data_IF_548105561205
#
_entry.id   IF_548105561205
#
_cell.length_a   1.000
_cell.length_b   1.000
_cell.length_c   1.000
_cell.angle_alpha   90.00
_cell.angle_beta   90.00
_cell.angle_gamma   90.00
#
_symmetry.space_group_name_H-M   'P 1'
#
loop_
_entity.id
_entity.type
_entity.pdbx_description
1 polymer ?
#
# COMPACT_ATOMS: atom_id res chain seq x y z
N UNK A 1 -33.72 -5.83 54.13
CA UNK A 1 -34.13 -5.10 53.03
C UNK A 1 -32.93 -5.49 52.42
N UNK A 2 -32.80 -6.21 51.43
CA UNK A 2 -32.18 -6.62 49.69
C UNK A 2 -32.23 -5.58 49.06
N UNK A 3 -31.42 -4.60 48.24
CA UNK A 3 -31.28 -3.88 47.12
C UNK A 3 -30.55 -4.92 46.20
N UNK A 4 -31.50 -5.37 45.46
CA UNK A 4 -30.83 -5.81 43.79
C UNK A 4 -30.16 -4.78 42.98
N UNK A 5 -28.67 -4.68 42.65
CA UNK A 5 -27.99 -4.07 41.23
C UNK A 5 -28.80 -4.47 40.70
N UNK A 6 -29.32 -3.87 39.60
CA UNK A 6 -30.28 -4.49 38.00
C UNK A 6 -28.74 -4.10 37.03
N UNK A 7 -27.56 -4.40 36.81
CA UNK A 7 -26.36 -4.19 35.70
C UNK A 7 -27.81 -3.92 34.59
N UNK A 8 -27.04 -2.86 33.86
CA UNK A 8 -27.91 -2.23 32.57
C UNK A 8 -26.52 -2.43 31.86
N UNK A 9 -26.78 -3.30 30.60
CA UNK A 9 -26.26 -3.76 29.47
C UNK A 9 -25.58 -2.34 28.73
N UNK A 10 -24.99 -1.63 28.54
CA UNK A 10 -25.06 -0.66 27.72
C UNK A 10 -24.87 -1.40 26.14
N UNK A 11 -25.26 -0.64 25.40
CA UNK A 11 -25.13 -1.37 23.90
C UNK A 11 -23.98 -1.20 23.26
N UNK A 12 -23.38 -2.28 23.25
CA UNK A 12 -21.90 -2.40 22.67
C UNK A 12 -21.95 -1.93 21.19
N UNK A 13 -21.50 0.05 21.12
CA UNK A 13 -21.17 -0.01 19.57
C UNK A 13 -20.41 -0.62 18.73
N UNK A 14 -20.95 -1.51 18.26
CA UNK A 14 -19.94 -1.80 17.10
C UNK A 14 -19.11 -0.65 16.73
N UNK A 15 -17.77 -0.82 16.40
CA UNK A 15 -17.10 -0.18 16.27
C UNK A 15 -17.51 0.14 14.54
N UNK A 16 -17.32 1.36 13.97
CA UNK A 16 -17.79 1.33 12.86
C UNK A 16 -17.02 0.93 12.03
N UNK A 17 -17.22 0.10 10.89
CA UNK A 17 -16.36 -0.72 10.20
C UNK A 17 -15.59 0.60 9.32
N UNK A 18 -13.76 0.34 9.38
CA UNK A 18 -12.91 1.38 9.10
C UNK A 18 -13.12 0.99 7.33
N UNK A 19 -13.31 2.08 6.00
CA UNK A 19 -12.94 1.61 5.11
C UNK A 19 -11.37 2.33 4.65
N UNK A 20 -11.14 1.29 4.11
CA UNK A 20 -9.81 1.18 2.89
C UNK A 20 -10.20 1.52 1.51
N UNK A 21 -9.83 3.00 1.20
CA UNK A 21 -9.72 3.57 0.03
C UNK A 21 -8.68 2.47 -1.03
N UNK A 22 -8.89 2.21 -2.22
CA UNK A 22 -8.24 1.86 -3.42
C UNK A 22 -7.23 2.96 -3.99
N UNK A 23 -7.61 4.18 -3.39
CA UNK A 23 -6.70 5.72 -4.10
C UNK A 23 -6.61 6.40 -3.36
N UNK A 24 -5.65 7.19 -3.33
CA UNK A 24 -5.46 8.48 -2.69
C UNK A 24 -5.63 9.78 -3.60
N UNK A 25 -6.29 9.58 -4.43
CA UNK A 25 -6.58 10.54 -5.42
C UNK A 25 -5.78 11.61 -5.81
N UNK A 26 -4.05 11.23 -6.32
CA UNK A 26 -3.41 11.31 -6.41
C UNK A 26 -2.63 10.82 -7.56
N UNK A 27 -1.91 11.30 -8.77
CA UNK A 27 -1.61 10.73 -9.83
C UNK A 27 -0.16 9.68 -9.63
N UNK A 28 -0.05 8.68 -10.12
CA UNK A 28 0.52 7.70 -10.13
C UNK A 28 2.07 8.09 -10.53
N UNK A 29 1.97 9.63 -11.69
CA UNK A 29 3.86 9.90 -12.19
C UNK A 29 3.24 10.91 -12.05
N UNK A 30 4.42 11.95 -11.90
CA UNK A 30 4.75 13.12 -12.31
C UNK A 30 4.81 13.63 -13.74
N UNK A 31 5.64 12.54 -14.80
CA UNK A 31 5.74 12.77 -16.16
C UNK A 31 6.00 11.52 -16.45
N UNK A 32 6.16 11.49 -18.18
CA UNK A 32 6.32 10.55 -18.89
C UNK A 32 7.38 9.76 -18.66
N UNK A 33 8.26 10.35 -18.33
CA UNK A 33 9.77 9.64 -18.48
C UNK A 33 9.77 8.87 -17.04
N UNK A 34 9.63 9.27 -15.60
CA UNK A 34 9.27 8.91 -14.58
C UNK A 34 8.16 7.43 -14.45
N UNK A 35 7.21 7.69 -15.50
CA UNK A 35 6.05 6.35 -15.92
C UNK A 35 6.74 5.44 -16.85
N UNK A 36 7.42 5.69 -17.53
CA UNK A 36 8.24 4.92 -18.29
C UNK A 36 9.12 4.27 -17.29
N UNK A 37 9.73 4.28 -16.59
CA UNK A 37 10.69 3.27 -15.43
C UNK A 37 10.01 2.62 -14.25
N UNK A 38 8.87 3.42 -14.13
CA UNK A 38 8.29 2.59 -13.00
C UNK A 38 6.98 1.34 -14.05
N UNK A 39 6.88 1.32 -15.02
CA UNK A 39 6.09 0.09 -15.82
C UNK A 39 7.38 -0.64 -16.02
N UNK A 40 8.87 0.29 -16.63
CA UNK A 40 9.83 -1.00 -17.17
C UNK A 40 10.37 -1.94 -15.75
N UNK A 41 10.21 -1.29 -14.63
CA UNK A 41 10.95 -2.08 -13.24
C UNK A 41 9.90 -2.63 -12.94
N UNK A 42 8.64 -2.75 -13.03
CA UNK A 42 7.59 -3.32 -12.70
C UNK A 42 7.41 -4.61 -13.41
N UNK A 43 7.28 -4.20 -14.45
CA UNK A 43 7.12 -5.42 -15.25
C UNK A 43 8.58 -6.01 -15.18
N UNK A 44 9.63 -5.79 -15.65
CA UNK A 44 11.63 -6.52 -14.80
C UNK A 44 11.06 -7.28 -13.37
N UNK A 45 10.61 -6.88 -12.04
CA UNK A 45 10.77 -7.46 -11.53
C UNK A 45 9.16 -8.65 -12.00
N UNK A 46 8.00 -8.68 -12.40
CA UNK A 46 7.54 -9.45 -12.63
C UNK A 46 7.80 -10.54 -13.57
N UNK A 47 8.40 -10.12 -15.01
CA UNK A 47 9.51 -10.75 -15.41
C UNK A 47 10.77 -12.02 -14.62
N UNK A 48 11.04 -11.49 -13.92
CA UNK A 48 12.11 -12.09 -12.63
C UNK A 48 11.57 -13.29 -11.78
N UNK A 49 10.19 -12.86 -11.50
CA UNK A 49 10.00 -13.52 -10.28
C UNK A 49 8.81 -14.41 -11.21
N UNK A 50 8.42 -14.47 -12.73
CA UNK A 50 7.17 -15.14 -13.52
C UNK A 50 6.66 -16.54 -12.81
N UNK A 51 8.19 -17.56 -12.82
CA UNK A 51 8.00 -18.65 -12.58
C UNK A 51 8.04 -19.25 -11.17
N UNK A 52 7.68 -18.06 -10.03
CA UNK A 52 7.29 -17.80 -8.58
C UNK A 52 6.43 -17.70 -8.26
N UNK A 53 5.29 -18.13 -8.32
CA UNK A 53 3.48 -18.05 -7.90
C UNK A 53 3.18 -17.29 -6.31
N UNK A 54 4.51 -17.18 -5.58
CA UNK A 54 4.11 -16.65 -4.08
C UNK A 54 5.60 -15.39 -3.67
N UNK A 55 5.31 -14.55 -5.21
CA UNK A 55 6.25 -13.45 -5.51
C UNK A 55 5.11 -12.19 -5.54
N UNK A 56 4.73 -11.42 -5.44
CA UNK A 56 3.50 -10.50 -5.63
C UNK A 56 4.60 -9.13 -5.78
N UNK A 57 4.16 -8.90 -7.15
CA UNK A 57 4.81 -7.50 -7.23
C UNK A 57 3.28 -6.15 -7.96
N UNK A 58 3.57 -5.28 -7.21
CA UNK A 58 2.61 -4.48 -7.98
C UNK A 58 3.20 -2.69 -8.08
N UNK A 59 2.62 -1.94 -8.42
CA UNK A 59 3.26 -0.32 -8.61
C UNK A 59 2.28 0.42 -8.12
N UNK A 60 2.50 1.32 -7.45
CA UNK A 60 1.29 2.79 -7.06
C UNK A 60 -0.02 1.94 -6.34
N UNK A 61 0.65 0.79 -5.84
CA UNK A 61 -0.45 -0.03 -4.85
C UNK A 61 -0.99 0.44 -3.20
N UNK A 62 -2.02 1.38 -2.81
CA UNK A 62 -1.99 1.50 -1.50
C UNK A 62 -1.54 0.28 -0.74
N UNK A 63 -0.54 0.83 0.33
CA UNK A 63 -0.29 -0.16 1.24
C UNK A 63 -0.41 0.38 2.78
N UNK A 64 -1.48 -0.81 3.38
CA UNK A 64 -2.04 -0.43 4.88
C UNK A 64 -1.06 -1.10 5.87
N UNK A 65 -0.51 -0.89 6.77
CA UNK A 65 0.46 -0.94 7.79
C UNK A 65 -0.28 -1.76 8.95
N UNK A 66 -1.32 -0.95 8.83
CA UNK A 66 -2.19 -1.22 10.39
C UNK A 66 -3.32 -1.38 10.26
N UNK A 67 -3.95 -2.33 10.72
CA UNK A 67 -5.67 -2.79 10.72
C UNK A 67 -6.00 -1.31 11.83
N UNK A 68 -7.23 -0.91 12.02
CA UNK A 68 -8.07 0.09 12.13
C UNK A 68 -7.55 1.38 11.60
N UNK A 69 -6.36 1.72 10.84
CA UNK A 69 -6.21 2.79 10.66
C UNK A 69 -5.70 2.76 9.37
N UNK A 70 -6.51 4.04 8.52
CA UNK A 70 -6.48 4.41 6.93
C UNK A 70 -6.35 5.74 6.79
N UNK A 71 -5.47 5.95 7.80
CA UNK A 71 -4.76 7.08 7.27
C UNK A 71 -2.84 6.95 7.12
N UNK A 72 -2.41 5.94 7.74
CA UNK A 72 -1.31 5.42 8.03
C UNK A 72 -1.43 4.70 6.67
N UNK A 73 -0.71 4.84 5.44
CA UNK A 73 -0.79 4.67 4.02
C UNK A 73 0.43 4.90 3.63
N UNK A 74 0.79 4.08 2.50
CA UNK A 74 2.12 4.32 1.40
C UNK A 74 1.42 3.82 0.04
N UNK A 75 1.80 4.71 -0.99
CA UNK A 75 2.01 3.80 -2.74
C UNK A 75 3.33 3.63 -3.10
N UNK A 76 4.01 2.70 -2.93
CA UNK A 76 5.18 3.38 -3.23
C UNK A 76 4.94 2.51 -4.75
N UNK A 77 6.10 3.35 -5.58
CA UNK A 77 6.13 3.03 -7.42
C UNK A 77 6.09 1.61 -7.73
N UNK A 78 6.86 1.10 -6.41
CA UNK A 78 7.17 -0.74 -6.95
C UNK A 78 7.08 -0.87 -5.47
N UNK A 79 6.64 -1.91 -5.12
CA UNK A 79 6.35 -3.32 -4.33
C UNK A 79 6.96 -4.16 -4.63
N UNK A 80 8.05 -5.10 -4.27
CA UNK A 80 7.77 -6.70 -4.45
C UNK A 80 7.57 -7.04 -2.98
N UNK A 81 7.02 -8.37 -2.70
CA UNK A 81 6.55 -9.05 -1.37
C UNK A 81 6.72 -10.38 -1.83
N UNK A 82 7.66 -10.97 -1.10
CA UNK A 82 8.00 -12.13 -0.91
C UNK A 82 6.83 -12.91 0.26
N UNK A 83 6.56 -14.56 -0.39
CA UNK A 83 5.78 -15.10 0.16
C UNK A 83 4.13 -14.69 -0.07
N UNK A 84 3.77 -14.09 -1.29
CA UNK A 84 2.57 -13.63 -1.12
C UNK A 84 2.50 -13.95 -2.39
N UNK A 85 0.78 -14.63 -2.69
CA UNK A 85 0.51 -15.15 -3.88
C UNK A 85 0.35 -14.25 -4.80
N UNK A 86 0.65 -14.20 -6.33
CA UNK A 86 0.04 -13.24 -7.59
C UNK A 86 -1.29 -13.75 -7.64
N UNK A 87 -2.12 -11.91 -7.91
CA UNK A 87 -3.63 -11.57 -7.30
C UNK A 87 -3.78 -10.13 -7.65
N UNK A 88 -5.01 -9.97 -8.30
CA UNK A 88 -5.68 -8.38 -7.58
C UNK A 88 -5.97 -8.01 -6.68
N UNK A 89 -5.75 -6.81 -6.54
CA UNK A 89 -5.52 -6.52 -5.08
C UNK A 89 -6.45 -4.82 -5.55
N UNK A 90 -7.12 -4.17 -4.53
CA UNK A 90 -7.65 -2.61 -4.74
C UNK A 90 -6.15 -2.07 -3.69
N UNK A 91 -6.15 -2.67 -3.09
CA UNK A 91 -5.06 -2.04 -1.75
C UNK A 91 -4.49 -3.38 -1.00
N UNK A 92 -3.25 -2.93 -0.89
CA UNK A 92 -2.61 -3.46 0.13
C UNK A 92 -2.85 -3.97 1.65
N UNK A 93 -3.71 -4.52 2.21
CA UNK A 93 -3.97 -4.43 3.55
C UNK A 93 -3.00 -5.18 4.24
N UNK A 94 -1.93 -5.20 5.10
CA UNK A 94 -0.94 -5.97 5.71
C UNK A 94 -1.53 -7.21 6.21
N UNK A 95 -2.76 -6.63 7.20
CA UNK A 95 -3.28 -7.92 7.86
C UNK A 95 -3.94 -8.94 7.40
N UNK A 96 -4.29 -8.56 6.30
CA UNK A 96 -5.28 -9.84 5.14
C UNK A 96 -4.22 -10.64 4.48
N UNK A 97 -2.87 -10.20 4.33
CA UNK A 97 -1.64 -10.66 3.85
C UNK A 97 -0.48 -11.09 4.72
N UNK A 98 -0.94 -11.56 5.91
CA UNK A 98 -0.60 -12.97 6.86
C UNK A 98 0.96 -11.69 7.74
N UNK A 99 0.23 -10.61 7.51
CA UNK A 99 0.86 -9.34 8.27
C UNK A 99 2.89 -9.13 7.62
N UNK A 100 2.36 -9.80 6.25
CA UNK A 100 3.92 -9.88 5.52
C UNK A 100 3.56 -8.38 4.74
N UNK A 101 4.76 -7.21 5.31
CA UNK A 101 5.33 -5.90 4.67
C UNK A 101 6.24 -6.55 3.27
N UNK A 102 5.69 -5.55 2.44
CA UNK A 102 6.78 -5.16 1.28
C UNK A 102 8.39 -5.41 1.49
N UNK A 103 9.34 -6.21 0.96
CA UNK A 103 10.43 -6.47 1.34
C UNK A 103 11.60 -5.58 0.67
N UNK A 104 11.00 -5.00 -0.14
CA UNK A 104 11.80 -4.28 -1.31
C UNK A 104 11.10 -3.41 -1.87
N UNK A 105 10.78 -2.20 -1.82
CA UNK A 105 10.12 -0.86 -2.25
C UNK A 105 10.84 -0.17 -3.31
N UNK A 106 10.85 0.48 -4.24
CA UNK A 106 11.65 1.53 -5.50
C UNK A 106 10.52 2.61 -5.06
N UNK A 107 11.25 3.63 -5.29
CA UNK A 107 11.02 5.07 -5.28
C UNK A 107 11.74 5.56 -6.77
N UNK A 108 10.99 6.24 -7.62
CA UNK A 108 11.46 6.30 -9.20
C UNK A 108 11.19 7.87 -8.69
N UNK A 109 12.52 8.62 -9.24
CA UNK A 109 12.64 10.16 -8.76
C UNK A 109 11.99 11.05 -9.96
N UNK A 110 11.07 11.74 -9.78
CA UNK A 110 11.13 12.66 -11.30
C UNK A 110 11.98 14.59 -11.29
N UNK A 111 12.90 14.62 -12.66
CA UNK A 111 13.34 15.56 -12.00
C UNK A 111 13.46 16.95 -11.53
N UNK A 112 11.75 17.21 -10.59
CA UNK A 112 11.63 18.28 -10.51
C UNK A 112 11.83 18.19 -8.70
N UNK A 113 12.35 16.99 -8.22
CA UNK A 113 12.37 16.63 -7.26
C UNK A 113 13.81 16.73 -6.31
N UNK A 114 14.66 17.37 -7.21
CA UNK A 114 16.10 17.03 -6.91
C UNK A 114 16.57 18.82 -8.11
N UNK A 115 15.55 19.69 -7.98
CA UNK A 115 16.49 20.75 -8.44
C UNK A 115 17.22 21.52 -7.51
N UNK A 116 18.40 20.71 -7.13
CA UNK A 116 19.45 21.71 -6.53
C UNK A 116 19.69 22.65 -8.03
N UNK A 117 19.77 23.77 -6.72
CA UNK A 117 19.88 25.06 -7.97
C UNK A 117 21.13 24.93 -8.85
N UNK A 118 21.25 24.44 -9.79
CA UNK A 118 22.33 24.70 -10.71
C UNK A 118 21.81 25.39 -11.95
N UNK A 119 22.53 26.50 -12.26
CA UNK A 119 22.47 26.91 -14.05
C UNK A 119 22.62 26.11 -14.76
N UNK A 120 22.56 26.05 -15.82
CA UNK A 120 23.24 25.79 -17.26
C UNK A 120 22.72 24.61 -17.44
N UNK A 121 21.75 24.48 -18.47
CA UNK A 121 21.64 23.86 -19.94
C UNK A 121 20.56 24.47 -21.18
#
# INVERSE_FOLDING_TARGET
MTTQLQTQLLPTQQPEKVLYPDSDGLPMSDNTRQFGWIVKLKEGCEALFKDNPNVFVAGDLLWYPIEGDNKTKRAPDIMVVFGRPKGYRGSYQQWLEDNIAPQVVFEILSPGKYAIGNGDE
#
